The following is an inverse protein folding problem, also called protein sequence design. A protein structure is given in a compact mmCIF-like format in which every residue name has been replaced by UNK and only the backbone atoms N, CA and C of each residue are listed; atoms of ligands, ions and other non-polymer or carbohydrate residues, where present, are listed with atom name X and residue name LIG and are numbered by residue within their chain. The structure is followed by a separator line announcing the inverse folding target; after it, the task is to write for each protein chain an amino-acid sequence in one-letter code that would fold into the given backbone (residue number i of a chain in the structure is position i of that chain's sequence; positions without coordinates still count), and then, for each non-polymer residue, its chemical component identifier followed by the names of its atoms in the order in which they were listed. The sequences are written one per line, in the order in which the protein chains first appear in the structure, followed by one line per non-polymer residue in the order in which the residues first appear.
data_IF_706628946559
#
_entry.id   IF_706628946559
#
_cell.length_a   1.000
_cell.length_b   1.000
_cell.length_c   1.000
_cell.angle_alpha   90.00
_cell.angle_beta   90.00
_cell.angle_gamma   90.00
#
_symmetry.space_group_name_H-M   'P 1'
#
loop_
_entity.id
_entity.type
_entity.pdbx_description
1 polymer ?
#
# COMPACT_ATOMS: atom_id res chain seq x y z
N UNK A 1 -12.76 36.38 71.32
CA UNK A 1 -13.76 35.23 72.09
C UNK A 1 -14.29 34.54 70.30
N UNK A 2 -13.66 33.27 70.64
CA UNK A 2 -14.23 32.66 69.56
C UNK A 2 -15.17 32.42 68.52
N UNK A 3 -15.19 32.02 67.66
CA UNK A 3 -16.03 31.22 66.73
C UNK A 3 -15.24 30.31 65.45
N UNK A 4 -15.26 29.25 65.55
CA UNK A 4 -14.78 28.22 64.74
C UNK A 4 -15.40 27.77 63.90
N UNK A 5 -15.37 27.66 62.50
CA UNK A 5 -16.10 27.45 60.90
C UNK A 5 -15.64 26.59 60.90
N UNK A 6 -15.97 25.24 60.55
CA UNK A 6 -15.43 23.63 60.25
C UNK A 6 -15.65 23.82 58.15
N UNK A 7 -14.72 23.74 57.95
CA UNK A 7 -14.07 23.41 56.32
C UNK A 7 -14.65 22.16 55.78
N UNK A 8 -15.38 21.43 55.31
CA UNK A 8 -15.46 20.51 54.57
C UNK A 8 -14.78 20.36 53.45
N UNK A 9 -14.79 18.97 53.13
CA UNK A 9 -13.84 18.34 51.73
C UNK A 9 -14.12 18.75 50.77
N UNK A 10 -13.72 19.52 49.88
CA UNK A 10 -13.91 19.79 48.59
C UNK A 10 -13.38 18.24 47.53
N UNK A 11 -14.42 17.54 47.22
CA UNK A 11 -14.63 16.49 46.15
C UNK A 11 -14.09 16.99 44.82
N UNK A 12 -12.89 16.61 44.24
CA UNK A 12 -12.06 16.69 42.81
C UNK A 12 -13.03 15.82 42.59
N UNK A 13 -13.88 16.47 41.19
CA UNK A 13 -14.79 15.91 40.32
C UNK A 13 -13.38 15.58 39.31
N UNK A 14 -13.15 14.50 39.25
CA UNK A 14 -12.30 13.53 37.59
C UNK A 14 -13.07 14.01 36.45
N UNK A 15 -13.05 15.16 35.73
CA UNK A 15 -13.56 14.61 34.35
C UNK A 15 -12.25 14.02 33.13
N UNK A 16 -13.18 13.13 32.93
CA UNK A 16 -13.17 12.41 31.95
C UNK A 16 -13.00 13.01 30.56
N UNK A 17 -12.28 13.21 30.13
CA UNK A 17 -12.15 14.02 29.41
C UNK A 17 -12.33 12.71 27.51
N UNK A 18 -13.45 12.56 27.35
CA UNK A 18 -13.74 12.10 26.01
C UNK A 18 -13.41 12.78 25.05
N UNK A 19 -12.43 12.21 24.56
CA UNK A 19 -11.20 12.37 22.93
C UNK A 19 -12.35 11.78 21.98
N UNK A 20 -13.37 13.23 21.55
CA UNK A 20 -14.31 12.84 20.42
C UNK A 20 -12.91 13.01 19.37
N UNK A 21 -12.85 11.23 19.06
CA UNK A 21 -12.33 11.24 17.33
C UNK A 21 -12.94 12.04 16.33
N UNK A 22 -12.74 13.26 16.15
CA UNK A 22 -12.92 13.54 14.75
C UNK A 22 -13.00 12.81 13.71
N UNK A 23 -13.96 12.11 13.63
CA UNK A 23 -13.74 11.28 11.93
C UNK A 23 -14.86 12.83 10.94
N UNK A 24 -13.61 12.96 10.49
CA UNK A 24 -13.66 13.71 9.41
C UNK A 24 -14.79 13.35 8.02
N UNK A 25 -16.24 13.05 7.98
CA UNK A 25 -16.40 12.34 6.45
C UNK A 25 -16.12 12.74 5.70
N UNK A 26 -15.48 12.26 4.61
CA UNK A 26 -15.29 12.86 3.41
C UNK A 26 -16.73 12.82 2.74
N UNK A 27 -17.35 13.65 2.43
CA UNK A 27 -18.58 13.88 2.18
C UNK A 27 -18.24 13.79 0.46
N UNK A 28 -18.22 12.52 0.08
CA UNK A 28 -17.82 12.86 -1.49
C UNK A 28 -19.20 13.24 -2.37
N UNK A 29 -18.71 14.58 -3.25
CA UNK A 29 -19.70 15.43 -3.64
C UNK A 29 -20.20 14.39 -5.03
N UNK A 30 -21.14 14.24 -5.78
CA UNK A 30 -21.44 13.47 -6.78
C UNK A 30 -21.55 14.10 -8.29
N UNK A 31 -20.37 14.01 -9.08
CA UNK A 31 -20.36 14.68 -10.27
C UNK A 31 -20.97 13.64 -11.09
N UNK A 32 -21.63 14.83 -12.25
CA UNK A 32 -22.16 14.24 -13.71
C UNK A 32 -21.41 13.90 -14.35
N UNK A 33 -20.65 13.06 -15.13
CA UNK A 33 -19.55 12.57 -16.29
C UNK A 33 -20.31 12.43 -17.61
N UNK A 34 -20.51 13.21 -18.30
CA UNK A 34 -20.71 12.40 -20.24
C UNK A 34 -19.75 12.03 -20.60
N UNK A 35 -19.62 10.78 -20.96
CA UNK A 35 -18.74 9.79 -21.89
C UNK A 35 -19.73 10.06 -23.41
N UNK A 36 -18.07 9.86 -23.94
CA UNK A 36 -18.62 9.69 -25.40
C UNK A 36 -19.23 8.08 -25.85
N UNK A 37 -19.95 7.88 -26.72
CA UNK A 37 -20.27 7.02 -26.94
C UNK A 37 -19.36 5.56 -27.58
N UNK A 38 -18.41 5.57 -27.87
CA UNK A 38 -17.32 4.54 -28.18
C UNK A 38 -16.64 4.78 -26.79
N UNK A 39 -16.50 5.56 -25.71
CA UNK A 39 -15.78 5.34 -24.20
C UNK A 39 -17.21 4.25 -23.89
N UNK A 40 -18.02 4.68 -23.84
CA UNK A 40 -19.16 4.03 -23.48
C UNK A 40 -19.02 1.94 -24.08
N UNK A 41 -18.79 2.22 -24.95
CA UNK A 41 -19.09 0.90 -25.33
C UNK A 41 -18.12 0.19 -25.47
N UNK A 42 -16.28 0.78 -24.95
CA UNK A 42 -15.49 -0.09 -24.77
C UNK A 42 -15.64 0.11 -23.29
N UNK A 43 -16.15 0.51 -22.59
CA UNK A 43 -16.09 0.54 -21.11
C UNK A 43 -17.05 -0.93 -20.44
N UNK A 44 -18.14 -0.70 -21.22
CA UNK A 44 -19.24 -1.72 -21.16
C UNK A 44 -18.58 -3.59 -21.78
N UNK A 45 -17.54 -3.43 -22.98
CA UNK A 45 -17.12 -5.13 -23.07
C UNK A 45 -15.97 -4.94 -22.08
N UNK A 46 -15.16 -4.23 -21.59
CA UNK A 46 -14.77 -4.46 -20.25
C UNK A 46 -15.08 -5.13 -19.16
N UNK A 47 -16.36 -4.51 -18.94
CA UNK A 47 -16.95 -4.78 -17.87
C UNK A 47 -17.77 -6.41 -17.59
N UNK A 48 -17.89 -6.53 -19.07
CA UNK A 48 -18.60 -7.77 -19.47
C UNK A 48 -17.12 -8.94 -18.86
N UNK A 49 -16.24 -8.11 -19.45
CA UNK A 49 -14.96 -9.50 -19.75
C UNK A 49 -14.36 -9.23 -18.03
N UNK A 50 -14.96 -8.65 -16.71
CA UNK A 50 -14.06 -8.81 -15.74
C UNK A 50 -15.64 -8.72 -14.53
N UNK A 51 -16.03 -10.01 -14.45
CA UNK A 51 -17.06 -10.45 -13.70
C UNK A 51 -16.90 -9.33 -12.10
N UNK A 52 -17.61 -8.80 -11.13
CA UNK A 52 -17.45 -8.49 -9.86
C UNK A 52 -17.35 -7.12 -9.85
N UNK A 53 -16.85 -5.96 -11.25
CA UNK A 53 -16.41 -5.15 -11.46
C UNK A 53 -17.85 -4.03 -12.01
N UNK A 54 -18.25 -2.65 -11.09
CA UNK A 54 -19.26 -2.04 -11.94
C UNK A 54 -18.46 -1.24 -13.25
N UNK A 55 -18.65 -0.06 -13.88
CA UNK A 55 -18.56 0.74 -14.82
C UNK A 55 -18.21 1.81 -13.90
N UNK A 56 -19.27 2.20 -12.64
CA UNK A 56 -18.84 3.24 -11.69
C UNK A 56 -17.57 2.73 -11.10
N UNK A 57 -17.31 2.05 -10.42
CA UNK A 57 -15.92 1.32 -9.82
C UNK A 57 -14.96 1.74 -10.97
N UNK A 58 -14.61 1.08 -11.98
CA UNK A 58 -13.81 0.62 -12.87
C UNK A 58 -13.13 2.22 -13.81
N UNK A 59 -14.32 3.11 -13.89
CA UNK A 59 -14.39 4.65 -14.24
C UNK A 59 -13.49 5.14 -12.80
N UNK A 60 -13.80 5.04 -12.01
CA UNK A 60 -12.87 5.54 -10.63
C UNK A 60 -11.41 5.10 -10.53
N UNK A 61 -11.20 4.07 -10.89
CA UNK A 61 -10.18 3.20 -10.97
C UNK A 61 -9.51 3.80 -11.88
N UNK A 62 -9.81 3.79 -13.34
CA UNK A 62 -9.21 4.43 -14.62
C UNK A 62 -8.67 5.74 -14.65
N UNK A 63 -9.77 6.84 -13.82
CA UNK A 63 -9.67 7.95 -14.02
C UNK A 63 -8.25 8.34 -12.65
N UNK A 64 -8.77 7.36 -11.45
CA UNK A 64 -7.45 7.80 -10.46
C UNK A 64 -6.26 7.46 -11.07
N UNK A 65 -6.17 6.29 -11.85
CA UNK A 65 -4.95 5.83 -12.10
C UNK A 65 -4.42 6.54 -13.68
N UNK A 66 -4.89 7.35 -14.00
CA UNK A 66 -4.78 8.30 -15.14
C UNK A 66 -4.05 9.27 -14.47
N UNK A 67 -4.63 10.36 -13.51
CA UNK A 67 -4.21 11.22 -12.67
C UNK A 67 -2.94 11.08 -12.08
N UNK A 68 -2.94 10.10 -11.26
CA UNK A 68 -1.55 9.48 -10.75
C UNK A 68 -0.25 9.60 -11.78
N UNK A 69 -0.70 8.80 -13.26
CA UNK A 69 0.28 9.12 -14.09
C UNK A 69 0.92 9.86 -14.43
N UNK A 70 -0.04 10.99 -14.36
CA UNK A 70 -0.20 12.37 -14.77
C UNK A 70 1.56 12.82 -14.01
N UNK A 71 0.53 12.60 -12.61
CA UNK A 71 1.51 13.62 -11.32
C UNK A 71 2.58 12.74 -11.30
N UNK A 72 2.91 11.81 -11.22
CA UNK A 72 4.42 10.71 -11.30
C UNK A 72 4.75 10.36 -12.41
N UNK A 73 5.39 10.94 -13.27
CA UNK A 73 6.03 11.04 -14.72
C UNK A 73 6.75 9.60 -14.29
N UNK A 74 6.88 8.30 -15.37
CA UNK A 74 7.30 7.44 -15.05
C UNK A 74 6.75 6.26 -14.08
N UNK A 75 5.62 6.49 -13.53
CA UNK A 75 4.73 5.50 -13.08
C UNK A 75 3.66 5.08 -14.46
N UNK A 76 3.09 3.48 -14.05
CA UNK A 76 1.77 3.12 -15.03
C UNK A 76 1.54 1.99 -13.86
N UNK A 77 0.06 1.43 -14.14
CA UNK A 77 -0.69 0.88 -13.62
C UNK A 77 -0.77 -0.65 -14.23
N UNK A 78 -0.46 -1.15 -13.78
CA UNK A 78 -0.59 -2.92 -14.97
C UNK A 78 -1.49 -3.80 -13.73
N UNK A 79 -2.32 -4.47 -14.64
CA UNK A 79 -3.16 -5.34 -13.82
C UNK A 79 -2.19 -6.66 -13.27
N UNK A 80 -2.41 -7.10 -11.67
CA UNK A 80 -1.54 -8.34 -11.38
C UNK A 80 -2.78 -9.23 -10.38
N UNK A 81 -2.49 -10.21 -10.07
CA UNK A 81 -3.44 -11.25 -9.45
C UNK A 81 -4.03 -10.50 -8.72
N UNK A 82 -3.39 -10.06 -7.28
CA UNK A 82 -4.20 -9.54 -6.80
C UNK A 82 -4.63 -7.91 -6.86
N UNK A 83 -5.13 -7.48 -7.70
CA UNK A 83 -5.42 -6.37 -8.74
C UNK A 83 -4.67 -5.38 -9.63
N UNK A 84 -4.74 -4.26 -9.40
CA UNK A 84 -4.39 -3.33 -10.57
C UNK A 84 -2.79 -2.99 -9.38
N UNK A 85 -1.75 -2.48 -10.30
CA UNK A 85 -0.86 -1.96 -9.07
C UNK A 85 0.07 -1.37 -10.12
N UNK A 86 0.84 -0.24 -9.19
CA UNK A 86 1.78 1.03 -9.68
C UNK A 86 3.14 0.60 -9.71
N UNK A 87 3.46 0.86 -10.74
CA UNK A 87 4.82 0.00 -11.67
C UNK A 87 5.79 0.96 -12.58
N UNK A 88 7.57 0.60 -12.21
CA UNK A 88 7.86 1.61 -13.72
C UNK A 88 7.29 1.36 -14.90
N UNK A 89 7.65 1.96 -15.65
CA UNK A 89 7.26 2.27 -17.18
C UNK A 89 8.37 1.16 -17.51
N UNK A 90 9.53 1.14 -17.64
CA UNK A 90 10.19 0.33 -18.24
C UNK A 90 11.34 -0.84 -17.06
N UNK A 91 10.68 -0.97 -15.36
CA UNK A 91 11.05 -1.75 -14.43
C UNK A 91 9.87 -2.73 -13.56
N UNK A 92 10.13 -3.30 -12.65
CA UNK A 92 9.22 -3.76 -11.72
C UNK A 92 8.09 -2.94 -11.02
N UNK A 93 7.37 -4.01 -10.32
CA UNK A 93 6.58 -2.26 -9.49
C UNK A 93 7.15 -1.68 -8.34
N UNK A 94 6.57 -0.89 -7.87
CA UNK A 94 7.09 0.30 -7.03
C UNK A 94 7.19 -0.80 -5.50
N UNK A 95 6.31 -1.52 -5.42
CA UNK A 95 6.50 -2.21 -3.74
C UNK A 95 7.66 -2.65 -3.94
N UNK A 96 8.11 -3.90 -4.65
CA UNK A 96 9.73 -4.40 -5.28
C UNK A 96 10.63 -3.31 -4.71
N UNK A 97 10.53 -2.19 -5.52
CA UNK A 97 11.99 -0.97 -5.25
C UNK A 97 11.85 -0.57 -3.99
N UNK A 98 10.79 -0.39 -3.13
CA UNK A 98 10.42 0.08 -2.08
C UNK A 98 11.07 -1.02 -1.18
N UNK A 99 10.51 -2.65 -1.02
CA UNK A 99 10.81 -3.83 -0.70
C UNK A 99 12.48 -3.82 -0.47
N UNK A 100 13.22 -3.52 -1.52
CA UNK A 100 14.48 -3.31 -1.59
C UNK A 100 15.10 -2.46 -1.04
N UNK A 101 14.73 -0.93 -0.90
CA UNK A 101 15.78 0.05 -0.32
C UNK A 101 15.31 -0.34 1.30
N UNK A 102 14.19 -1.01 1.99
CA UNK A 102 13.68 -1.46 3.62
C UNK A 102 14.73 -2.40 3.15
N UNK A 103 15.13 -3.33 2.65
CA UNK A 103 16.06 -4.70 2.85
C UNK A 103 17.76 -4.04 3.12
N UNK A 104 17.89 -3.30 1.91
CA UNK A 104 19.27 -2.41 2.26
C UNK A 104 19.32 -1.47 2.97
N UNK A 105 18.41 -1.04 3.36
CA UNK A 105 18.45 -0.08 5.05
C UNK A 105 18.63 -1.37 6.00
N UNK A 106 18.21 -1.93 5.70
CA UNK A 106 18.45 -3.05 7.29
C UNK A 106 19.42 -4.25 7.10
N UNK A 107 20.31 -3.95 6.27
CA UNK A 107 22.07 -4.49 6.35
C UNK A 107 22.98 -3.92 6.39
N UNK A 108 22.53 -2.58 5.78
CA UNK A 108 23.61 -1.14 6.26
C UNK A 108 23.15 0.05 6.79
N UNK A 109 22.56 0.33 7.72
CA UNK A 109 21.83 1.74 8.53
C UNK A 109 22.58 2.89 8.07
N UNK A 110 24.04 2.81 7.95
CA UNK A 110 24.69 3.66 7.72
C UNK A 110 24.42 4.86 5.96
N UNK A 111 24.04 3.55 5.59
CA UNK A 111 23.73 4.30 3.80
C UNK A 111 22.34 5.35 4.25
N UNK A 112 22.65 6.59 3.32
CA UNK A 112 21.22 7.29 3.24
C UNK A 112 21.83 8.18 2.21
N UNK A 113 20.44 9.28 1.74
CA UNK A 113 20.65 9.70 0.84
C UNK A 113 21.00 9.14 -0.87
N UNK A 114 22.21 9.80 -1.85
CA UNK A 114 22.30 9.13 -2.85
C UNK A 114 22.95 7.56 -2.90
N UNK A 115 23.97 7.45 -1.68
CA UNK A 115 24.63 6.14 -1.63
C UNK A 115 23.30 5.55 -1.49
N UNK A 116 22.10 5.37 -0.32
CA UNK A 116 21.11 4.80 -0.23
C UNK A 116 20.67 3.94 -1.87
N UNK A 117 20.44 5.14 -2.54
CA UNK A 117 19.73 5.35 -3.80
C UNK A 117 20.82 4.54 -4.84
N UNK A 118 21.80 4.45 -4.50
CA UNK A 118 22.71 3.77 -5.64
C UNK A 118 23.29 2.27 -5.70
N UNK A 119 22.71 1.69 -4.29
CA UNK A 119 23.05 0.39 -3.79
C UNK A 119 21.37 0.10 -3.73
N UNK A 120 20.52 0.64 -4.07
CA UNK A 120 19.10 0.02 -4.11
C UNK A 120 19.08 -0.07 -5.69
N UNK A 121 19.68 0.64 -6.83
CA UNK A 121 19.65 0.43 -7.93
C UNK A 121 20.47 -0.39 -8.12
N UNK A 122 21.87 -0.77 -7.98
CA UNK A 122 22.24 -1.79 -8.22
C UNK A 122 21.49 -3.34 -7.91
N UNK A 123 21.05 -3.54 -6.17
CA UNK A 123 20.61 -4.73 -6.28
C UNK A 123 19.04 -5.00 -6.67
N UNK A 124 18.25 -3.76 -7.32
CA UNK A 124 17.67 -4.06 -8.08
C UNK A 124 17.61 -4.24 -9.67
N UNK A 125 19.24 -3.65 -10.08
CA UNK A 125 18.99 -3.94 -11.39
C UNK A 125 18.78 -2.39 -12.49
N UNK A 126 18.62 -1.50 -11.30
CA UNK A 126 17.43 -0.40 -12.58
C UNK A 126 18.79 1.10 -12.19
N UNK A 127 18.10 1.76 -13.23
CA UNK A 127 18.82 3.45 -12.23
C UNK A 127 18.66 3.96 -11.50
N UNK A 128 19.50 5.19 -10.71
CA UNK A 128 19.34 6.09 -9.65
C UNK A 128 17.87 7.10 -9.78
N UNK A 129 17.93 6.86 -11.24
CA UNK A 129 16.74 7.93 -11.49
C UNK A 129 15.27 7.12 -11.36
N UNK A 130 14.88 5.77 -11.62
CA UNK A 130 14.12 4.88 -11.67
C UNK A 130 14.07 4.83 -9.68
N UNK A 131 15.18 4.29 -9.13
CA UNK A 131 14.50 4.35 -8.11
C UNK A 131 13.81 5.43 -7.27
N UNK A 132 14.02 6.59 -7.55
CA UNK A 132 13.62 8.02 -7.31
C UNK A 132 12.55 8.09 -7.38
N UNK A 133 11.68 7.65 -8.76
CA UNK A 133 10.68 7.68 -9.59
C UNK A 133 9.55 6.72 -8.04
N UNK A 134 10.12 5.43 -7.98
CA UNK A 134 9.82 4.49 -6.85
C UNK A 134 9.49 5.44 -5.70
N UNK A 135 10.53 5.96 -4.57
CA UNK A 135 10.81 6.75 -3.81
C UNK A 135 9.58 7.92 -3.66
N UNK A 136 9.38 8.35 -5.45
CA UNK A 136 8.65 9.86 -4.96
C UNK A 136 6.94 9.53 -4.86
N UNK A 137 7.05 8.36 -5.76
CA UNK A 137 5.46 7.79 -5.77
C UNK A 137 4.94 7.30 -4.21
N UNK A 138 5.74 6.32 -3.21
CA UNK A 138 5.30 5.95 -2.02
C UNK A 138 5.65 7.28 -0.83
N UNK A 139 6.18 8.24 -1.53
CA UNK A 139 5.75 9.66 -0.34
C UNK A 139 4.61 10.14 -0.42
N UNK A 140 3.65 9.92 -1.77
CA UNK A 140 2.39 10.02 -1.85
C UNK A 140 1.45 9.16 -1.56
N UNK A 141 1.47 8.10 -1.50
CA UNK A 141 0.93 6.82 -1.46
C UNK A 141 1.63 5.93 -0.30
N UNK A 142 1.89 5.96 0.38
CA UNK A 142 2.65 4.96 1.17
C UNK A 142 2.33 3.76 1.94
N UNK A 143 0.93 4.02 2.47
CA UNK A 143 -0.15 2.92 2.60
C UNK A 143 -0.13 1.95 1.59
N UNK A 144 -0.76 2.20 0.30
CA UNK A 144 -1.27 1.48 -0.77
C UNK A 144 0.58 0.63 -0.86
N UNK A 145 1.66 1.13 -1.17
CA UNK A 145 3.22 0.06 -1.09
C UNK A 145 3.01 -0.75 -0.01
N UNK A 146 2.97 -0.33 1.04
CA UNK A 146 2.92 -1.34 2.58
C UNK A 146 2.34 -2.24 2.38
N UNK A 147 1.25 -2.05 2.19
CA UNK A 147 -0.11 -3.41 1.98
C UNK A 147 0.60 -4.42 1.06
N UNK A 148 1.11 -4.29 -0.41
CA UNK A 148 1.83 -4.88 -1.11
C UNK A 148 3.03 -5.59 -0.80
N UNK A 149 3.88 -4.97 0.14
CA UNK A 149 4.77 -5.36 0.80
C UNK A 149 4.65 -6.45 1.91
N UNK A 150 3.73 -5.67 2.73
CA UNK A 150 3.20 -7.04 3.69
C UNK A 150 2.53 -8.24 3.47
N UNK A 151 1.48 -8.26 2.14
CA UNK A 151 1.01 -9.07 1.53
C UNK A 151 2.01 -10.13 0.59
N UNK A 152 2.59 -9.26 -0.02
CA UNK A 152 3.83 -10.35 -0.66
C UNK A 152 4.66 -10.72 1.07
N UNK A 153 4.84 -10.25 1.43
CA UNK A 153 5.41 -11.24 2.58
C UNK A 153 4.93 -12.39 3.39
N UNK A 154 3.35 -12.43 3.73
CA UNK A 154 2.87 -13.02 4.11
C UNK A 154 2.39 -14.50 3.00
N UNK A 155 2.25 -14.12 1.38
CA UNK A 155 2.49 -15.07 0.29
C UNK A 155 3.74 -16.06 0.48
N UNK A 156 4.73 -15.14 0.20
CA UNK A 156 6.16 -16.18 0.76
C UNK A 156 6.20 -16.80 1.79
N UNK A 157 5.82 -16.33 3.30
CA UNK A 157 5.89 -16.94 4.44
C UNK A 157 4.91 -18.24 4.36
N UNK A 158 3.99 -18.28 3.75
CA UNK A 158 2.59 -19.52 3.33
C UNK A 158 3.46 -20.30 2.64
N UNK A 159 3.87 -19.95 1.37
CA UNK A 159 4.23 -20.92 0.64
C UNK A 159 5.57 -22.00 1.06
N UNK A 160 6.72 -20.59 1.65
CA UNK A 160 7.65 -21.69 2.60
C UNK A 160 6.92 -22.66 3.28
N UNK A 161 6.58 -22.06 4.18
CA UNK A 161 5.86 -23.31 5.29
C UNK A 161 4.97 -24.40 4.24
N UNK A 162 4.17 -24.41 3.39
CA UNK A 162 3.91 -25.27 2.38
C UNK A 162 4.57 -26.31 2.06
N UNK A 163 5.65 -25.85 1.25
CA UNK A 163 6.60 -26.29 1.04
C UNK A 163 7.69 -27.29 2.09
N UNK A 164 7.64 -26.76 3.27
CA UNK A 164 8.21 -27.51 4.38
C UNK A 164 7.73 -28.45 4.84
N UNK A 165 5.98 -28.62 5.01
CA UNK A 165 5.14 -29.81 5.45
C UNK A 165 5.41 -30.71 3.93
N UNK A 166 5.46 -30.38 2.76
CA UNK A 166 5.52 -30.93 2.11
C UNK A 166 6.86 -32.48 1.92
N UNK A 167 7.95 -31.10 2.48
CA UNK A 167 9.16 -32.07 2.12
C UNK A 167 9.43 -32.42 3.72
N UNK A 168 9.09 -32.53 4.08
CA UNK A 168 8.80 -33.15 5.73
C UNK A 168 7.34 -34.64 5.66
N UNK A 169 6.77 -34.86 4.90
CA UNK A 169 5.80 -35.54 3.99
C UNK A 169 6.95 -36.59 3.64
N UNK A 170 7.40 -36.35 2.32
CA UNK A 170 8.18 -36.86 1.68
C UNK A 170 9.31 -37.26 2.43
N UNK A 171 9.43 -37.10 3.56
CA UNK A 171 11.14 -37.44 3.85
C UNK A 171 11.20 -38.73 4.91
N UNK A 172 9.29 -38.69 5.53
CA UNK A 172 8.90 -39.58 6.81
C UNK A 172 8.56 -40.49 6.16
N UNK A 173 8.28 -41.25 4.76
CA UNK A 173 8.51 -42.43 3.85
C UNK A 173 9.95 -43.36 3.54
N UNK A 174 10.78 -42.22 3.93
CA UNK A 174 11.98 -42.93 4.09
C UNK A 174 12.36 -44.00 5.07
N UNK A 175 11.77 -43.54 6.56
CA UNK A 175 12.03 -44.08 7.45
C UNK A 175 11.61 -45.18 7.96
N UNK A 176 10.60 -45.41 7.04
CA UNK A 176 9.28 -46.51 7.29
C UNK A 176 10.33 -48.09 6.77
N UNK A 177 11.19 -48.00 5.48
CA UNK A 177 11.94 -49.17 5.14
C UNK A 177 12.67 -49.47 5.76
#
# INVERSE_FOLDING_TARGET
MSVISAGGPQQQGLSHGRATSDYTVVVSSPRSVRFDDDVIRRLDRYVRSHPGTSASSLTNIFVDEALRTEEHPGIVFRPGPTGRRAGLVSGPDVWEVIGALQAVRAEDPDLVGESLVEAVAEVAGLSPRMVRVAVRYYTAYPAEVEERIAANREAAQEAEAAWQAEQNLLRARDKAS
#
